data_IF_475944907887
#
_entry.id   IF_475944907887
#
_cell.length_a   1.000
_cell.length_b   1.000
_cell.length_c   1.000
_cell.angle_alpha   90.00
_cell.angle_beta   90.00
_cell.angle_gamma   90.00
#
_symmetry.space_group_name_H-M   'P 1'
#
loop_
_entity.id
_entity.type
_entity.pdbx_description
1 polymer ?
#
# COMPACT_ATOMS: atom_id res chain seq x y z
N UNK A 1 -50.60 -18.25 53.21
CA UNK A 1 -50.66 -17.14 52.38
C UNK A 1 -50.56 -18.04 50.96
N UNK A 2 -51.46 -17.67 50.00
CA UNK A 2 -51.55 -18.52 48.90
C UNK A 2 -50.59 -17.73 48.02
N UNK A 3 -49.92 -18.47 46.90
CA UNK A 3 -49.46 -18.11 45.99
C UNK A 3 -50.05 -17.51 44.58
N UNK A 4 -49.78 -16.06 44.42
CA UNK A 4 -50.09 -15.58 42.95
C UNK A 4 -50.48 -16.90 41.77
N UNK A 5 -51.52 -17.01 40.97
CA UNK A 5 -51.45 -17.50 39.48
C UNK A 5 -50.38 -16.84 38.61
N UNK A 6 -50.28 -18.14 37.89
CA UNK A 6 -49.16 -18.20 36.60
C UNK A 6 -49.82 -16.78 35.66
N UNK A 7 -48.83 -16.32 34.99
CA UNK A 7 -49.48 -15.30 33.61
C UNK A 7 -49.77 -16.18 32.79
N UNK A 8 -50.56 -15.31 31.64
CA UNK A 8 -51.15 -16.06 30.47
C UNK A 8 -50.27 -16.33 29.35
N UNK A 9 -50.30 -17.23 28.85
CA UNK A 9 -49.75 -17.45 27.56
C UNK A 9 -49.56 -16.03 26.63
N UNK A 10 -48.26 -15.84 25.91
CA UNK A 10 -47.92 -14.77 25.03
C UNK A 10 -49.32 -14.85 23.51
N UNK A 11 -49.04 -14.17 22.89
CA UNK A 11 -49.55 -14.51 22.13
C UNK A 11 -48.89 -14.57 20.55
N UNK A 12 -48.81 -15.01 19.40
CA UNK A 12 -47.62 -15.89 18.41
C UNK A 12 -47.10 -14.29 17.77
N UNK A 13 -46.19 -13.78 17.71
CA UNK A 13 -45.32 -12.49 17.23
C UNK A 13 -46.03 -12.65 15.31
N UNK A 14 -46.61 -11.69 15.35
CA UNK A 14 -47.01 -11.42 13.71
C UNK A 14 -45.62 -12.07 13.07
N UNK A 15 -45.37 -12.58 11.53
CA UNK A 15 -44.39 -12.58 11.04
C UNK A 15 -44.25 -11.69 10.34
N UNK A 16 -42.43 -11.71 9.85
CA UNK A 16 -41.98 -9.92 9.45
C UNK A 16 -42.24 -9.38 7.74
N UNK A 17 -42.69 -8.89 7.37
CA UNK A 17 -42.77 -8.05 6.25
C UNK A 17 -41.69 -8.67 5.00
N UNK A 18 -41.78 -8.80 3.59
CA UNK A 18 -41.09 -9.41 2.95
C UNK A 18 -39.93 -8.31 2.22
N UNK A 19 -38.98 -8.73 1.91
CA UNK A 19 -37.66 -7.99 1.55
C UNK A 19 -37.87 -7.25 0.26
N UNK A 20 -37.60 -5.85 0.38
CA UNK A 20 -37.68 -5.05 -0.96
C UNK A 20 -37.21 -6.05 -2.23
N UNK A 21 -38.11 -5.28 -3.02
CA UNK A 21 -37.46 -6.21 -4.53
C UNK A 21 -36.53 -5.50 -5.00
N UNK A 22 -35.42 -6.20 -5.76
CA UNK A 22 -34.37 -5.81 -5.81
C UNK A 22 -34.22 -4.79 -7.61
N UNK A 23 -33.55 -3.91 -7.21
CA UNK A 23 -33.87 -2.60 -8.16
C UNK A 23 -32.68 -3.20 -9.39
N UNK A 24 -33.18 -3.34 -10.70
CA UNK A 24 -32.23 -3.74 -12.01
C UNK A 24 -30.84 -2.94 -12.05
N UNK A 25 -29.70 -3.42 -12.34
CA UNK A 25 -28.54 -2.78 -12.62
C UNK A 25 -28.37 -1.64 -14.11
N UNK A 26 -27.69 -0.66 -13.69
CA UNK A 26 -27.80 0.30 -14.58
C UNK A 26 -27.25 0.15 -15.76
N UNK A 27 -28.07 0.53 -17.03
CA UNK A 27 -27.29 0.68 -18.16
C UNK A 27 -25.39 0.95 -18.40
N UNK A 28 -24.91 0.44 -19.40
CA UNK A 28 -23.67 0.53 -19.20
C UNK A 28 -23.13 2.46 -19.58
N UNK A 29 -22.36 3.09 -19.10
CA UNK A 29 -21.85 4.21 -19.60
C UNK A 29 -21.98 4.75 -21.16
N UNK A 30 -22.15 5.83 -22.15
CA UNK A 30 -21.43 5.55 -23.52
C UNK A 30 -20.46 6.61 -23.46
N UNK A 31 -19.58 6.04 -24.52
CA UNK A 31 -18.48 5.97 -24.93
C UNK A 31 -18.24 7.72 -25.23
N UNK A 32 -17.02 8.27 -24.49
CA UNK A 32 -16.59 9.78 -24.37
C UNK A 32 -16.47 10.16 -26.09
N UNK A 33 -16.64 11.16 -26.89
CA UNK A 33 -16.27 11.57 -27.99
C UNK A 33 -14.74 12.45 -27.60
N UNK A 34 -13.82 12.45 -29.11
CA UNK A 34 -12.41 12.49 -29.37
C UNK A 34 -12.03 13.86 -28.84
N UNK A 35 -11.19 14.10 -28.65
CA UNK A 35 -10.53 15.59 -28.05
C UNK A 35 -10.35 16.61 -28.86
N UNK A 36 -10.58 17.50 -29.29
CA UNK A 36 -9.97 18.82 -30.16
C UNK A 36 -9.29 19.53 -30.24
N UNK A 37 -8.01 18.99 -31.03
CA UNK A 37 -6.72 19.52 -30.91
C UNK A 37 -7.03 21.06 -31.47
N UNK A 38 -6.27 22.23 -30.67
CA UNK A 38 -6.19 23.45 -31.08
C UNK A 38 -4.86 23.94 -30.73
N UNK A 39 -4.61 24.20 -32.01
CA UNK A 39 -3.02 24.57 -32.51
C UNK A 39 -3.34 25.88 -31.57
N UNK A 40 -2.43 26.38 -30.92
CA UNK A 40 -1.93 28.16 -30.68
C UNK A 40 -0.67 28.07 -31.37
N UNK A 41 -0.64 29.38 -32.10
CA UNK A 41 0.66 29.67 -32.53
C UNK A 41 1.22 30.81 -31.53
N UNK A 42 2.69 31.12 -31.81
CA UNK A 42 3.30 31.97 -30.61
C UNK A 42 3.87 33.30 -31.24
N UNK A 43 3.28 34.15 -31.37
CA UNK A 43 3.94 35.76 -31.80
C UNK A 43 4.80 36.04 -30.66
N UNK A 44 6.29 36.62 -31.58
CA UNK A 44 7.44 37.69 -30.39
C UNK A 44 7.12 38.85 -31.01
N UNK A 45 7.18 39.72 -29.59
CA UNK A 45 7.11 41.05 -29.65
C UNK A 45 8.93 41.07 -30.28
N UNK A 46 9.19 42.94 -30.77
CA UNK A 46 10.15 43.22 -30.45
C UNK A 46 10.33 44.38 -30.35
N UNK A 47 11.40 44.72 -29.43
CA UNK A 47 11.45 45.66 -28.71
C UNK A 47 12.15 46.97 -29.42
N UNK A 48 12.01 48.17 -29.33
CA UNK A 48 12.48 49.13 -30.33
C UNK A 48 13.74 49.99 -29.22
N UNK A 49 14.44 51.06 -29.89
CA UNK A 49 15.32 51.76 -28.92
C UNK A 49 16.68 52.01 -29.73
N UNK A 50 17.08 53.11 -30.70
CA UNK A 50 17.87 53.60 -30.74
C UNK A 50 18.29 54.87 -30.64
N UNK A 51 19.33 55.74 -29.88
CA UNK A 51 19.97 56.87 -30.53
C UNK A 51 21.30 56.98 -29.87
N UNK A 52 22.17 58.02 -30.16
CA UNK A 52 23.66 58.04 -30.36
C UNK A 52 24.51 58.53 -29.36
N UNK A 53 25.54 58.84 -29.41
CA UNK A 53 26.98 59.20 -29.33
C UNK A 53 27.08 61.10 -29.02
N UNK A 54 28.12 60.85 -27.98
CA UNK A 54 29.27 62.56 -28.33
C UNK A 54 30.68 62.13 -27.96
N UNK A 55 31.57 62.46 -28.39
CA UNK A 55 32.85 62.75 -27.38
C UNK A 55 33.07 63.50 -25.96
N UNK A 56 34.27 63.23 -25.23
CA UNK A 56 35.32 64.35 -25.74
C UNK A 56 36.80 63.57 -24.80
N UNK A 57 37.82 63.86 -25.10
CA UNK A 57 39.33 63.69 -24.23
C UNK A 57 39.66 64.84 -23.60
N UNK A 58 40.90 64.52 -22.68
CA UNK A 58 42.36 64.24 -23.28
C UNK A 58 43.40 63.55 -22.21
N UNK A 59 44.09 63.98 -22.40
CA UNK A 59 45.22 63.16 -21.65
C UNK A 59 45.94 63.44 -20.26
N UNK A 60 46.76 62.31 -19.65
CA UNK A 60 48.54 62.12 -19.26
C UNK A 60 48.90 61.03 -18.73
N UNK A 61 50.25 61.53 -18.49
CA UNK A 61 51.45 61.61 -18.92
C UNK A 61 52.52 60.19 -18.71
N UNK A 62 53.52 60.47 -18.45
CA UNK A 62 54.90 58.99 -18.10
C UNK A 62 55.40 59.01 -16.79
N UNK A 63 56.43 58.02 -16.54
CA UNK A 63 56.51 56.68 -17.49
C UNK A 63 56.99 55.56 -16.38
N UNK A 64 58.19 55.16 -15.90
CA UNK A 64 58.38 53.52 -16.11
C UNK A 64 58.61 52.73 -14.53
N UNK A 65 58.48 51.49 -14.85
CA UNK A 65 59.13 50.64 -14.54
C UNK A 65 59.92 49.91 -13.43
N UNK A 66 59.88 49.05 -12.48
CA UNK A 66 60.99 48.19 -11.29
C UNK A 66 60.50 47.07 -11.69
N UNK A 67 61.93 46.11 -12.11
CA UNK A 67 61.84 44.47 -12.49
C UNK A 67 61.58 43.44 -11.37
N UNK A 68 60.81 42.92 -11.10
CA UNK A 68 60.98 41.71 -9.86
C UNK A 68 61.39 40.28 -10.36
N UNK A 69 62.35 39.69 -9.90
CA UNK A 69 62.49 38.37 -10.80
C UNK A 69 61.87 37.69 -10.58
N UNK A 70 60.98 36.46 -11.12
CA UNK A 70 60.15 35.48 -11.46
C UNK A 70 60.44 34.46 -10.73
N UNK A 71 59.50 33.89 -8.94
CA UNK A 71 59.94 33.22 -8.30
C UNK A 71 59.45 31.84 -8.95
N UNK A 72 60.60 30.67 -9.09
CA UNK A 72 60.04 29.54 -9.40
C UNK A 72 59.13 29.10 -8.27
N UNK A 73 57.86 28.64 -8.82
CA UNK A 73 56.88 27.67 -8.57
C UNK A 73 57.10 26.42 -9.22
N UNK A 74 57.95 25.56 -8.81
CA UNK A 74 57.71 23.89 -9.15
C UNK A 74 56.29 23.44 -8.43
N UNK A 75 55.72 22.90 -8.82
CA UNK A 75 54.91 21.97 -8.54
C UNK A 75 53.29 21.76 -9.19
N UNK A 76 53.24 21.87 -10.35
CA UNK A 76 52.13 21.60 -11.50
C UNK A 76 51.16 19.82 -11.24
N UNK A 77 52.70 19.10 -10.88
CA UNK A 77 52.54 17.75 -11.06
C UNK A 77 51.59 16.96 -10.06
N UNK A 78 51.40 17.70 -8.65
CA UNK A 78 50.36 16.85 -7.58
C UNK A 78 48.78 16.72 -8.26
N UNK A 79 48.55 18.00 -8.36
CA UNK A 79 46.89 18.10 -9.04
C UNK A 79 46.69 17.73 -9.99
N UNK A 80 47.48 17.02 -10.98
CA UNK A 80 47.46 16.38 -12.03
C UNK A 80 47.56 14.85 -12.03
N UNK A 81 48.30 14.35 -10.93
CA UNK A 81 48.70 12.88 -10.43
C UNK A 81 46.74 12.63 -9.27
N UNK A 82 46.78 13.30 -8.63
CA UNK A 82 45.35 13.48 -8.07
C UNK A 82 44.26 13.02 -8.91
N UNK A 83 44.03 14.28 -9.88
CA UNK A 83 43.25 14.18 -11.09
C UNK A 83 42.94 12.44 -11.69
N UNK A 84 44.20 12.26 -11.69
CA UNK A 84 44.55 11.12 -12.33
C UNK A 84 43.99 9.63 -11.94
N UNK A 85 44.21 10.03 -10.42
CA UNK A 85 44.06 8.21 -9.45
C UNK A 85 42.65 9.16 -9.15
N UNK A 86 41.39 10.19 -9.40
CA UNK A 86 40.32 10.11 -8.97
C UNK A 86 39.61 10.18 -10.26
N UNK A 87 39.96 9.84 -11.41
CA UNK A 87 39.31 9.34 -12.34
C UNK A 87 39.67 8.06 -12.86
N UNK A 88 40.90 7.11 -12.33
CA UNK A 88 41.28 6.19 -12.35
C UNK A 88 39.87 5.41 -11.43
N UNK A 89 39.86 5.43 -9.81
CA UNK A 89 39.15 5.25 -9.08
C UNK A 89 37.31 5.40 -9.53
N UNK A 90 36.89 6.40 -10.00
CA UNK A 90 36.13 6.94 -10.94
C UNK A 90 35.60 5.59 -11.83
N UNK A 91 36.34 5.45 -12.70
CA UNK A 91 36.35 4.13 -13.86
C UNK A 91 36.07 3.01 -13.43
N UNK A 92 37.21 2.46 -12.32
CA UNK A 92 36.74 1.48 -11.56
C UNK A 92 35.83 0.95 -10.86
N UNK A 93 35.51 2.19 -10.33
CA UNK A 93 34.08 1.99 -9.34
C UNK A 93 32.58 1.61 -10.91
N UNK A 94 32.64 2.68 -11.70
CA UNK A 94 31.73 2.14 -13.24
C UNK A 94 31.91 0.63 -13.49
N UNK A 95 33.21 0.06 -13.63
CA UNK A 95 33.42 -1.26 -13.80
C UNK A 95 33.15 -1.95 -12.68
N UNK A 96 33.27 -2.03 -11.69
CA UNK A 96 32.57 -2.52 -10.89
C UNK A 96 31.23 -2.51 -10.64
N UNK A 97 30.47 -1.49 -10.84
CA UNK A 97 29.33 -1.16 -10.90
C UNK A 97 28.45 -2.32 -12.35
N UNK A 98 29.35 -2.58 -13.51
CA UNK A 98 28.90 -2.90 -14.24
C UNK A 98 29.02 -4.84 -14.74
N UNK A 99 30.30 -5.05 -13.64
CA UNK A 99 31.01 -6.39 -13.58
C UNK A 99 30.51 -7.06 -12.53
N UNK A 100 29.86 -6.27 -11.06
CA UNK A 100 29.48 -7.12 -9.83
C UNK A 100 28.32 -6.69 -9.50
N UNK A 101 27.13 -7.39 -10.19
CA UNK A 101 25.72 -7.10 -10.04
C UNK A 101 25.44 -7.02 -8.39
N UNK A 102 25.97 -7.93 -7.49
CA UNK A 102 25.66 -7.38 -6.20
C UNK A 102 25.80 -5.71 -5.44
N UNK A 103 26.79 -5.05 -6.37
CA UNK A 103 27.20 -4.15 -5.97
C UNK A 103 26.12 -3.23 -7.00
N UNK A 104 25.62 -3.24 -7.69
CA UNK A 104 24.80 -2.72 -8.55
C UNK A 104 23.55 -2.76 -8.02
N UNK A 105 23.30 -4.15 -7.43
CA UNK A 105 21.81 -3.94 -6.74
C UNK A 105 21.72 -3.60 -5.19
N UNK A 106 22.37 -3.21 -4.30
CA UNK A 106 22.59 -2.38 -3.02
C UNK A 106 23.32 -0.71 -3.58
N UNK A 107 24.11 -0.33 -4.57
CA UNK A 107 24.83 0.69 -4.65
C UNK A 107 23.84 1.76 -5.28
N UNK A 108 22.72 1.23 -6.18
CA UNK A 108 22.04 1.98 -7.14
C UNK A 108 20.72 2.05 -6.76
N UNK A 109 20.57 1.52 -6.00
CA UNK A 109 18.70 2.04 -5.20
C UNK A 109 18.21 3.47 -5.55
N UNK A 110 19.33 3.86 -4.30
CA UNK A 110 19.18 5.31 -4.05
C UNK A 110 19.54 6.20 -5.58
N UNK A 111 19.59 5.97 -6.50
CA UNK A 111 19.39 6.16 -8.06
C UNK A 111 18.71 6.10 -8.88
N UNK A 112 17.79 4.69 -8.64
CA UNK A 112 16.57 4.68 -9.54
C UNK A 112 15.94 4.25 -8.37
N UNK A 113 14.67 5.15 -7.91
CA UNK A 113 13.73 4.65 -7.15
C UNK A 113 12.52 3.82 -7.62
N UNK A 114 12.79 3.41 -8.81
CA UNK A 114 11.64 2.53 -9.72
C UNK A 114 12.55 0.56 -8.84
N UNK A 115 11.37 -0.04 -7.91
CA UNK A 115 11.43 -0.92 -7.79
C UNK A 115 10.38 -1.77 -8.76
N UNK A 116 10.44 -3.12 -9.14
CA UNK A 116 9.75 -3.88 -10.00
C UNK A 116 9.33 -5.33 -8.90
N UNK A 117 7.96 -5.16 -8.94
CA UNK A 117 7.45 -6.59 -8.05
C UNK A 117 6.63 -7.07 -9.03
N UNK A 118 6.66 -8.37 -8.85
CA UNK A 118 6.00 -9.62 -9.62
C UNK A 118 4.99 -10.35 -9.01
N UNK A 119 3.89 -10.43 -9.38
CA UNK A 119 3.09 -11.02 -8.73
C UNK A 119 2.48 -11.94 -10.03
N UNK A 120 1.94 -13.38 -9.44
CA UNK A 120 1.08 -14.20 -10.28
C UNK A 120 -0.18 -13.16 -10.96
N UNK A 121 -0.26 -13.37 -12.13
CA UNK A 121 -1.43 -13.12 -12.75
C UNK A 121 -2.99 -13.67 -11.88
N UNK A 122 -2.60 -15.13 -11.81
CA UNK A 122 -3.45 -15.77 -10.99
C UNK A 122 -2.84 -16.78 -10.24
N UNK A 123 -3.56 -17.37 -9.49
CA UNK A 123 -3.43 -18.76 -8.72
C UNK A 123 -4.12 -19.67 -8.20
N UNK A 124 -4.06 -20.69 -8.99
CA UNK A 124 -5.57 -21.94 -8.61
C UNK A 124 -4.91 -22.62 -7.46
N UNK A 125 -5.22 -23.19 -6.12
CA UNK A 125 -4.93 -23.59 -5.25
C UNK A 125 -5.71 -24.38 -4.22
N UNK A 126 -5.58 -25.67 -3.57
CA UNK A 126 -6.57 -25.71 -2.86
C UNK A 126 -5.40 -26.20 -1.76
N UNK A 127 -6.31 -26.07 -0.32
CA UNK A 127 -5.98 -25.86 1.50
C UNK A 127 -6.89 -26.09 1.73
N UNK A 128 -6.71 -26.90 3.54
CA UNK A 128 -6.81 -27.68 4.27
C UNK A 128 -6.83 -26.39 5.52
N UNK A 129 -8.15 -25.83 5.78
CA UNK A 129 -8.39 -25.25 7.51
C UNK A 129 -8.48 -26.22 8.33
N UNK A 130 -7.56 -26.68 9.33
CA UNK A 130 -7.84 -27.82 10.13
C UNK A 130 -7.73 -26.95 11.57
N UNK A 131 -8.89 -27.61 12.22
CA UNK A 131 -8.91 -27.02 14.09
C UNK A 131 -9.03 -28.40 14.54
N UNK A 132 -8.42 -28.18 15.68
CA UNK A 132 -8.49 -29.59 16.32
C UNK A 132 -8.08 -28.85 17.79
N UNK A 133 -8.88 -29.47 19.06
CA UNK A 133 -8.56 -28.59 20.30
C UNK A 133 -8.64 -30.19 21.56
N UNK A 134 -7.48 -29.87 22.26
CA UNK A 134 -7.57 -31.22 23.54
C UNK A 134 -7.59 -30.79 24.36
N UNK A 135 -7.94 -31.52 26.05
CA UNK A 135 -7.27 -30.76 27.33
C UNK A 135 -9.03 -30.78 27.82
N UNK A 136 -10.07 -30.29 26.87
CA UNK A 136 -11.22 -29.99 26.96
C UNK A 136 -12.36 -31.12 27.19
N UNK A 137 -13.87 -30.74 27.32
CA UNK A 137 -14.72 -32.19 27.22
C UNK A 137 -15.72 -31.80 26.22
N UNK A 138 -15.66 -30.35 25.71
CA UNK A 138 -16.35 -30.57 24.46
C UNK A 138 -15.51 -29.14 23.75
N UNK A 139 -16.26 -29.23 22.27
CA UNK A 139 -15.55 -27.58 21.97
C UNK A 139 -16.35 -27.35 20.41
N UNK A 140 -17.22 -26.44 20.30
CA UNK A 140 -17.87 -26.08 18.67
C UNK A 140 -16.72 -25.40 18.07
N UNK A 141 -16.66 -25.19 16.80
CA UNK A 141 -15.82 -24.61 16.02
C UNK A 141 -16.97 -24.10 15.11
N UNK A 142 -16.49 -22.90 14.57
CA UNK A 142 -17.78 -22.08 13.94
C UNK A 142 -17.06 -20.92 13.09
N UNK A 143 -16.74 -21.37 11.54
CA UNK A 143 -15.70 -20.73 10.39
C UNK A 143 -16.66 -20.18 9.42
N UNK A 144 -16.84 -19.10 8.87
CA UNK A 144 -17.36 -18.57 7.59
C UNK A 144 -16.70 -19.40 6.08
N UNK A 145 -17.75 -19.90 5.66
CA UNK A 145 -17.20 -20.63 3.93
C UNK A 145 -16.24 -19.28 3.14
N UNK A 146 -15.41 -19.62 2.76
CA UNK A 146 -14.99 -19.04 1.56
C UNK A 146 -15.84 -18.32 0.60
N UNK A 147 -16.17 -17.33 -0.12
CA UNK A 147 -16.97 -17.17 -1.28
C UNK A 147 -16.31 -16.74 -2.55
N UNK A 148 -17.55 -16.86 -3.43
CA UNK A 148 -16.91 -15.80 -4.61
C UNK A 148 -17.07 -14.06 -4.31
N UNK A 149 -16.05 -13.87 -5.11
CA UNK A 149 -15.55 -12.57 -5.62
C UNK A 149 -15.76 -11.86 -6.34
N UNK A 150 -16.26 -11.21 -6.79
CA UNK A 150 -16.69 -10.66 -8.48
C UNK A 150 -14.80 -10.05 -8.75
N UNK A 151 -14.48 -10.96 -9.40
CA UNK A 151 -13.23 -10.27 -10.04
C UNK A 151 -12.41 -10.74 -9.43
N UNK A 152 -11.80 -10.95 -7.91
CA UNK A 152 -11.20 -11.79 -7.54
C UNK A 152 -10.30 -13.15 -7.11
N UNK A 153 -11.85 -13.91 -6.25
CA UNK A 153 -11.78 -14.95 -5.51
C UNK A 153 -13.22 -15.71 -6.85
N UNK A 154 -12.49 -16.96 -6.39
CA UNK A 154 -13.67 -18.30 -7.15
C UNK A 154 -13.33 -19.22 -6.40
N UNK A 155 -14.20 -19.76 -5.60
CA UNK A 155 -14.43 -20.89 -4.82
C UNK A 155 -15.03 -22.06 -6.05
N UNK A 156 -13.85 -22.84 -5.96
CA UNK A 156 -14.06 -24.32 -7.00
C UNK A 156 -14.74 -25.45 -6.88
N UNK A 157 -14.53 -25.66 -5.18
CA UNK A 157 -15.27 -26.60 -4.27
C UNK A 157 -14.55 -26.09 -3.08
N UNK A 158 -15.60 -26.78 -2.21
CA UNK A 158 -15.59 -26.97 -0.64
C UNK A 158 -16.18 -28.41 -0.04
N UNK A 159 -15.28 -29.10 0.98
CA UNK A 159 -15.48 -30.19 1.49
C UNK A 159 -15.06 -30.54 2.55
N UNK A 160 -16.27 -29.82 3.95
CA UNK A 160 -16.08 -30.10 4.80
C UNK A 160 -15.86 -31.43 5.75
N UNK A 161 -15.25 -32.26 6.98
CA UNK A 161 -15.50 -33.02 7.37
C UNK A 161 -15.02 -32.38 9.37
N UNK A 162 -15.63 -33.74 9.82
CA UNK A 162 -17.21 -33.96 9.33
C UNK A 162 -18.28 -33.09 8.74
N UNK A 163 -19.34 -33.74 8.73
CA UNK A 163 -20.44 -32.90 8.55
C UNK A 163 -20.63 -31.58 8.95
N UNK A 164 -20.16 -30.26 8.73
CA UNK A 164 -20.73 -29.41 9.77
C UNK A 164 -22.56 -28.81 9.71
N UNK A 165 -23.24 -28.58 10.64
CA UNK A 165 -24.29 -27.74 10.62
C UNK A 165 -23.96 -26.32 9.52
N UNK A 166 -24.76 -25.78 8.86
CA UNK A 166 -24.61 -24.77 7.89
C UNK A 166 -25.66 -23.57 8.60
N UNK A 167 -25.09 -22.38 8.99
CA UNK A 167 -26.05 -21.22 9.47
C UNK A 167 -25.56 -20.32 8.99
N UNK A 168 -26.88 -19.64 8.13
CA UNK A 168 -26.62 -18.30 8.09
C UNK A 168 -26.26 -16.76 9.00
N UNK A 169 -25.42 -16.35 8.71
CA UNK A 169 -25.01 -14.82 9.70
C UNK A 169 -24.21 -14.20 8.86
N UNK A 170 -24.73 -12.75 8.92
CA UNK A 170 -23.57 -11.72 8.45
C UNK A 170 -23.83 -11.47 7.03
N UNK A 171 -24.46 -12.69 6.19
CA UNK A 171 -24.59 -12.94 4.78
C UNK A 171 -23.47 -13.69 4.54
N UNK A 172 -23.17 -14.78 5.15
CA UNK A 172 -22.31 -15.89 4.86
C UNK A 172 -22.66 -16.76 5.12
N UNK A 173 -22.45 -17.93 4.65
CA UNK A 173 -22.52 -19.13 5.27
C UNK A 173 -21.41 -19.53 6.14
N UNK A 174 -21.75 -20.30 7.74
CA UNK A 174 -20.90 -20.68 8.37
C UNK A 174 -21.14 -22.06 8.66
N UNK A 175 -19.66 -22.66 8.64
CA UNK A 175 -19.59 -24.14 9.17
C UNK A 175 -19.14 -24.18 10.39
N UNK A 176 -20.25 -25.03 11.50
CA UNK A 176 -20.26 -25.09 12.89
C UNK A 176 -20.82 -26.47 12.82
N UNK A 177 -19.16 -26.84 13.45
CA UNK A 177 -19.05 -28.33 14.29
C UNK A 177 -19.27 -28.52 15.42
N UNK A 178 -20.38 -28.73 16.42
CA UNK A 178 -20.02 -29.74 18.11
C UNK A 178 -19.21 -30.82 17.93
N UNK A 179 -18.25 -30.67 18.75
CA UNK A 179 -16.94 -31.66 18.90
C UNK A 179 -16.25 -32.26 19.86
N UNK A 180 -15.73 -33.12 20.40
CA UNK A 180 -15.52 -34.14 21.16
C UNK A 180 -14.35 -33.79 21.74
N UNK A 181 -13.32 -33.36 22.68
CA UNK A 181 -11.86 -33.65 23.43
C UNK A 181 -10.89 -34.50 22.14
N UNK A 182 -10.06 -33.72 21.42
CA UNK A 182 -9.27 -34.49 20.82
C UNK A 182 -9.77 -34.51 19.05
N UNK A 183 -10.76 -34.42 19.19
CA UNK A 183 -11.55 -34.61 17.71
C UNK A 183 -10.85 -33.42 17.14
N UNK A 184 -10.46 -33.59 15.52
CA UNK A 184 -10.49 -33.20 14.36
C UNK A 184 -11.42 -32.45 13.62
N UNK A 185 -11.39 -31.18 13.30
CA UNK A 185 -12.37 -30.69 12.12
C UNK A 185 -11.73 -30.25 11.11
N UNK A 186 -11.94 -29.84 9.78
CA UNK A 186 -11.36 -29.29 8.51
C UNK A 186 -12.56 -28.84 7.39
N UNK A 187 -12.17 -28.22 6.69
CA UNK A 187 -12.40 -27.90 5.48
C UNK A 187 -11.46 -27.68 4.60
N UNK A 188 -11.62 -28.49 3.40
CA UNK A 188 -10.83 -28.46 2.02
C UNK A 188 -11.39 -27.41 1.10
N UNK A 189 -10.67 -25.92 0.69
CA UNK A 189 -11.20 -25.32 -0.40
C UNK A 189 -10.63 -25.55 -1.64
N UNK A 190 -10.71 -25.65 -2.77
CA UNK A 190 -10.27 -25.48 -4.10
C UNK A 190 -10.78 -24.04 -4.62
N UNK A 191 -9.55 -23.07 -4.74
CA UNK A 191 -9.78 -21.96 -5.31
C UNK A 191 -9.28 -21.32 -6.27
N UNK A 192 -9.45 -20.79 -6.91
CA UNK A 192 -8.97 -19.52 -8.14
C UNK A 192 -9.31 -18.06 -7.74
N UNK A 193 -7.75 -17.15 -8.38
CA UNK A 193 -7.74 -15.92 -7.46
C UNK A 193 -6.99 -15.19 -8.70
N UNK A 194 -7.46 -13.89 -8.86
CA UNK A 194 -6.55 -12.92 -9.67
C UNK A 194 -6.06 -12.09 -8.80
N UNK A 195 -4.80 -11.01 -9.15
CA UNK A 195 -3.84 -10.03 -8.95
C UNK A 195 -4.30 -9.17 -9.27
N UNK A 196 -5.39 -8.08 -8.41
CA UNK A 196 -6.07 -7.43 -8.67
C UNK A 196 -4.69 -5.92 -8.65
N UNK A 197 -4.60 -4.90 -9.28
CA UNK A 197 -3.90 -3.81 -9.27
C UNK A 197 -5.06 -2.43 -9.71
N UNK A 198 -5.33 -1.09 -9.12
CA UNK A 198 -6.05 -0.20 -8.86
C UNK A 198 -4.74 0.68 -9.23
N UNK A 199 -4.58 1.33 -10.62
CA UNK A 199 -3.58 1.48 -11.37
C UNK A 199 -4.05 2.94 -11.41
N UNK A 200 -4.22 3.90 -10.60
CA UNK A 200 -4.77 5.25 -10.34
C UNK A 200 -3.46 6.18 -9.62
N UNK A 201 -3.50 7.27 -9.62
CA UNK A 201 -3.34 8.00 -8.78
C UNK A 201 -4.59 9.35 -8.09
N UNK A 202 -4.05 10.63 -7.52
CA UNK A 202 -4.52 11.46 -7.24
C UNK A 202 -5.58 12.51 -7.79
N UNK A 203 -4.83 11.63 -9.42
CA UNK A 203 -6.13 12.49 -10.60
C UNK A 203 -7.30 11.85 -10.65
N UNK A 204 -7.21 10.57 -10.28
CA UNK A 204 -8.71 10.03 -10.33
C UNK A 204 -9.36 9.85 -9.20
N UNK A 205 -9.03 10.44 -8.05
CA UNK A 205 -9.81 10.59 -6.67
C UNK A 205 -10.45 11.84 -6.67
N UNK A 206 -11.72 11.91 -6.24
CA UNK A 206 -12.07 12.62 -5.50
C UNK A 206 -12.10 13.22 -3.89
N UNK A 207 -11.63 14.58 -3.34
CA UNK A 207 -11.38 14.97 -2.19
C UNK A 207 -12.72 14.52 -1.38
N UNK A 208 -12.18 14.30 -0.02
CA UNK A 208 -13.48 14.14 0.97
C UNK A 208 -14.79 14.84 0.68
N UNK A 209 -14.53 16.42 0.27
CA UNK A 209 -15.61 17.20 0.26
C UNK A 209 -16.59 16.77 -0.98
N UNK A 210 -16.02 16.73 -2.30
CA UNK A 210 -16.93 16.58 -2.95
C UNK A 210 -17.32 15.15 -3.31
N UNK A 211 -16.29 14.28 -2.62
CA UNK A 211 -17.27 12.97 -2.53
C UNK A 211 -18.42 12.83 -1.44
N UNK A 212 -18.54 13.60 -0.97
CA UNK A 212 -19.60 14.30 0.63
C UNK A 212 -20.91 14.49 -0.58
N UNK A 213 -20.55 15.56 -1.89
CA UNK A 213 -21.23 16.29 -2.03
C UNK A 213 -21.83 15.57 -3.17
N UNK A 214 -21.11 14.80 -4.16
CA UNK A 214 -21.25 13.92 -5.69
C UNK A 214 -21.80 12.35 -5.29
N UNK A 215 -20.75 11.90 -3.91
CA UNK A 215 -20.94 10.09 -4.23
C UNK A 215 -21.53 9.56 -3.10
N UNK A 216 -22.81 9.00 -3.60
CA UNK A 216 -23.61 8.38 -2.81
C UNK A 216 -23.33 7.39 -2.24
N UNK A 217 -22.36 6.46 -2.81
CA UNK A 217 -22.06 5.53 -2.15
C UNK A 217 -21.03 5.29 -1.01
N UNK A 218 -20.11 6.62 -1.26
CA UNK A 218 -18.99 7.42 0.07
C UNK A 218 -19.83 7.46 1.29
N UNK A 219 -21.25 8.32 0.82
CA UNK A 219 -21.65 8.91 2.07
C UNK A 219 -22.12 7.23 2.54
N UNK A 220 -22.94 6.46 1.73
CA UNK A 220 -23.68 4.83 2.65
C UNK A 220 -22.31 4.39 3.23
N UNK A 221 -21.12 4.33 2.87
CA UNK A 221 -19.79 3.39 3.03
C UNK A 221 -19.15 4.26 4.43
N UNK A 222 -19.30 6.10 4.31
CA UNK A 222 -19.06 6.39 5.64
C UNK A 222 -19.94 6.25 6.50
N UNK A 223 -21.33 6.18 6.66
CA UNK A 223 -22.29 5.98 7.52
C UNK A 223 -22.05 4.43 7.96
N UNK A 224 -21.77 3.62 8.15
CA UNK A 224 -21.48 2.04 7.62
C UNK A 224 -20.11 1.90 8.54
N UNK A 225 -18.81 2.73 8.37
CA UNK A 225 -17.54 2.47 8.55
C UNK A 225 -17.27 3.90 9.43
N UNK A 226 -17.56 4.46 9.55
CA UNK A 226 -16.81 6.09 10.05
C UNK A 226 -17.42 6.01 11.30
N UNK A 227 -17.16 5.29 12.33
CA UNK A 227 -17.28 4.91 13.71
C UNK A 227 -16.06 3.64 14.76
N UNK A 228 -16.53 3.85 15.92
CA UNK A 228 -15.70 2.78 16.23
C UNK A 228 -16.23 1.67 15.93
N UNK A 229 -15.56 0.26 15.84
CA UNK A 229 -15.70 -0.95 15.94
C UNK A 229 -14.64 -1.57 17.09
N UNK A 230 -15.15 -3.14 16.71
CA UNK A 230 -13.99 -3.80 18.25
C UNK A 230 -12.51 -3.73 17.90
N UNK A 231 -11.81 -3.02 18.43
CA UNK A 231 -10.38 -2.62 18.85
C UNK A 231 -10.50 -1.32 17.59
N UNK A 232 -10.77 -1.15 16.79
CA UNK A 232 -11.12 0.14 15.61
C UNK A 232 -11.54 1.34 16.47
N UNK A 233 -10.29 1.57 17.29
CA UNK A 233 -11.01 3.42 18.11
C UNK A 233 -10.78 4.55 17.71
N UNK A 234 -11.60 4.90 16.48
CA UNK A 234 -12.09 5.78 15.69
C UNK A 234 -12.45 7.59 16.33
N UNK A 235 -12.73 7.22 17.47
CA UNK A 235 -13.34 8.21 18.16
C UNK A 235 -12.13 8.37 19.22
N UNK A 236 -10.88 7.96 19.14
CA UNK A 236 -10.08 8.25 20.86
C UNK A 236 -8.86 9.21 20.01
N UNK A 237 -8.43 9.96 20.96
CA UNK A 237 -7.68 11.24 21.02
C UNK A 237 -6.51 11.24 20.01
N UNK A 238 -5.39 10.28 20.50
CA UNK A 238 -4.30 9.79 20.08
C UNK A 238 -4.55 9.66 18.67
N UNK A 239 -5.86 8.72 17.88
CA UNK A 239 -6.28 8.64 16.65
C UNK A 239 -6.74 9.39 16.18
N UNK A 240 -7.86 10.06 16.57
CA UNK A 240 -7.90 11.75 16.09
C UNK A 240 -6.95 12.77 15.79
N UNK A 241 -5.84 12.99 16.88
CA UNK A 241 -4.84 14.06 16.79
C UNK A 241 -3.97 13.32 15.28
N UNK A 242 -3.96 12.09 15.53
CA UNK A 242 -3.01 11.68 14.39
C UNK A 242 -3.33 11.67 13.07
N UNK A 243 -4.54 11.45 12.71
CA UNK A 243 -5.46 11.42 11.54
C UNK A 243 -5.49 13.22 10.98
N UNK A 244 -5.83 14.19 12.02
CA UNK A 244 -5.96 15.28 11.42
C UNK A 244 -4.37 15.69 11.30
N UNK A 245 -3.76 15.12 11.98
CA UNK A 245 -1.63 15.92 11.46
C UNK A 245 -1.76 15.02 10.06
N UNK A 246 -2.23 13.67 9.77
CA UNK A 246 -1.70 13.61 8.25
C UNK A 246 -2.54 13.75 7.15
N UNK A 247 -3.82 14.40 7.52
CA UNK A 247 -5.06 14.99 6.43
C UNK A 247 -3.98 16.26 5.96
N UNK A 248 -3.91 15.93 4.35
CA UNK A 248 -3.85 16.43 3.19
C UNK A 248 -4.55 17.16 2.91
N UNK A 249 -4.55 18.81 3.40
CA UNK A 249 -5.24 20.04 3.26
C UNK A 249 -5.78 19.84 1.82
N UNK A 250 -6.85 19.95 1.35
CA UNK A 250 -7.01 19.89 0.33
C UNK A 250 -6.64 18.97 -0.86
N UNK A 251 -6.55 18.16 -0.32
CA UNK A 251 -6.13 16.75 -0.97
C UNK A 251 -6.94 15.76 -1.17
N UNK A 252 -7.08 14.72 -2.18
CA UNK A 252 -8.11 13.84 -2.53
C UNK A 252 -8.13 12.78 -1.54
N UNK A 253 -9.07 11.84 -1.39
CA UNK A 253 -9.02 10.40 -0.83
C UNK A 253 -8.00 9.59 -1.26
N UNK A 254 -6.87 9.39 -2.17
CA UNK A 254 -5.74 9.07 -2.68
C UNK A 254 -4.53 9.53 -1.99
N UNK A 255 -4.64 10.80 -1.99
CA UNK A 255 -3.58 11.92 -1.03
C UNK A 255 -3.50 11.57 0.11
N UNK A 256 -4.79 11.00 0.95
CA UNK A 256 -4.67 11.04 2.43
C UNK A 256 -4.55 9.33 3.13
N UNK A 257 -4.73 8.94 1.90
CA UNK A 257 -4.61 7.04 1.55
C UNK A 257 -2.95 6.75 1.87
N UNK A 258 -1.98 7.83 1.21
CA UNK A 258 -1.14 8.16 0.69
C UNK A 258 -0.03 8.58 2.06
N UNK A 259 -0.79 9.13 2.78
CA UNK A 259 0.02 9.93 3.85
C UNK A 259 0.26 9.26 5.13
N UNK A 260 -1.06 8.49 4.83
CA UNK A 260 -1.31 7.23 6.00
C UNK A 260 0.15 6.45 5.72
N UNK A 261 0.28 5.68 4.50
CA UNK A 261 0.90 4.59 4.54
C UNK A 261 2.02 5.17 4.58
N UNK A 262 2.62 6.14 4.19
CA UNK A 262 3.99 6.55 4.05
C UNK A 262 4.20 6.74 5.40
N UNK A 263 3.56 7.09 6.54
CA UNK A 263 3.63 7.60 7.77
C UNK A 263 3.79 6.17 9.04
N UNK A 264 3.19 5.36 8.18
CA UNK A 264 3.22 4.16 9.09
C UNK A 264 4.37 2.90 8.57
N UNK A 265 4.12 3.13 7.32
CA UNK A 265 5.64 2.29 6.66
C UNK A 265 7.50 2.77 7.32
N UNK A 266 7.25 4.06 7.53
CA UNK A 266 8.32 4.64 7.74
C UNK A 266 8.71 4.87 9.79
N UNK A 267 7.51 4.66 10.25
CA UNK A 267 7.55 4.63 11.61
C UNK A 267 7.12 3.56 12.57
N UNK A 268 7.15 2.37 11.83
CA UNK A 268 6.31 1.30 12.48
C UNK A 268 7.18 -0.04 12.06
N UNK A 269 7.28 -1.11 13.20
CA UNK A 269 8.01 -2.35 12.97
C UNK A 269 7.18 -3.03 13.12
N UNK A 270 6.82 -4.26 11.60
CA UNK A 270 6.22 -5.74 11.61
C UNK A 270 6.95 -6.46 13.05
N UNK A 271 5.86 -7.08 13.80
CA UNK A 271 5.93 -7.32 15.02
C UNK A 271 4.80 -8.28 15.43
N UNK A 272 5.02 -9.83 15.13
CA UNK A 272 3.90 -10.99 16.08
C UNK A 272 4.29 -11.24 17.00
N UNK A 273 3.38 -11.65 17.93
CA UNK A 273 3.08 -12.30 19.48
C UNK A 273 2.84 -13.38 19.69
N UNK A 274 3.58 -14.38 20.62
CA UNK A 274 2.75 -15.81 20.65
C UNK A 274 1.54 -15.45 21.57
N UNK A 275 0.37 -15.51 21.43
CA UNK A 275 -0.94 -15.85 21.89
C UNK A 275 -1.55 -13.84 21.69
N UNK A 276 -2.48 -13.85 22.05
CA UNK A 276 -3.50 -12.65 22.46
C UNK A 276 -4.61 -12.38 21.11
N UNK A 277 -5.43 -11.87 21.11
CA UNK A 277 -6.33 -11.09 20.25
C UNK A 277 -5.73 -9.58 20.00
N UNK A 278 -6.00 -9.79 18.86
CA UNK A 278 -5.71 -8.44 17.54
C UNK A 278 -6.16 -6.79 19.10
N UNK A 279 -4.81 -5.92 18.79
CA UNK A 279 -4.57 -5.16 19.51
C UNK A 279 -5.72 -3.99 19.02
N UNK A 280 -6.22 -2.74 20.27
CA UNK A 280 -6.42 -1.84 19.85
C UNK A 280 -5.81 -1.45 18.72
N UNK A 281 -6.29 -0.16 18.02
CA UNK A 281 -5.75 0.85 17.19
C UNK A 281 -4.84 1.82 17.76
N UNK A 282 -5.46 1.76 19.08
CA UNK A 282 -4.36 3.03 20.11
C UNK A 282 -3.27 2.06 20.33
N UNK A 283 -2.94 0.97 21.06
CA UNK A 283 -2.13 0.42 21.33
C UNK A 283 -1.14 0.15 20.22
N UNK A 284 -1.64 -0.24 19.20
CA UNK A 284 -0.36 -0.56 18.06
C UNK A 284 0.05 1.19 17.57
N UNK A 285 -0.76 1.97 17.77
CA UNK A 285 -0.08 3.49 17.73
C UNK A 285 1.04 3.73 18.82
N UNK A 286 1.09 3.25 19.82
CA UNK A 286 2.15 3.51 20.61
C UNK A 286 3.04 2.82 21.42
N UNK A 287 2.81 1.71 20.65
CA UNK A 287 3.89 0.50 20.80
C UNK A 287 4.71 0.63 19.68
N UNK A 288 3.95 1.29 18.21
CA UNK A 288 4.46 1.21 17.00
C UNK A 288 5.52 0.08 16.41
N UNK A 289 4.48 -0.89 17.11
CA UNK A 289 4.64 -2.13 16.09
C UNK A 289 3.25 -3.22 16.27
N UNK A 290 3.16 -4.35 15.43
CA UNK A 290 1.90 -5.01 15.65
C UNK A 290 1.99 -5.60 13.97
N UNK A 291 1.22 -7.01 14.07
CA UNK A 291 1.15 -7.73 12.91
C UNK A 291 0.39 -7.19 12.01
N UNK A 292 -0.29 -8.07 11.13
CA UNK A 292 -1.26 -7.96 9.92
C UNK A 292 -2.35 -7.21 10.29
N UNK A 293 -2.91 -7.81 11.59
CA UNK A 293 -4.46 -7.16 11.92
C UNK A 293 -4.32 -6.14 12.63
N UNK A 294 -3.32 -6.14 13.48
CA UNK A 294 -2.82 -4.89 14.83
C UNK A 294 -2.76 -3.54 13.83
N UNK A 295 -1.98 -3.67 12.71
CA UNK A 295 -1.91 -2.64 11.79
C UNK A 295 -2.83 -2.42 10.55
N UNK A 296 -3.58 -3.64 10.33
CA UNK A 296 -4.60 -2.72 9.41
C UNK A 296 -6.13 -1.74 10.28
N UNK A 297 -5.92 -2.44 11.11
CA UNK A 297 -6.70 -2.16 12.42
C UNK A 297 -6.35 -0.55 12.79
N UNK A 298 -5.08 -0.43 13.13
CA UNK A 298 -4.85 1.07 12.73
C UNK A 298 -4.98 2.00 11.82
N UNK A 299 -4.71 1.45 10.36
CA UNK A 299 -4.83 2.06 9.58
C UNK A 299 -6.39 2.39 9.48
N UNK A 300 -7.74 1.27 9.54
CA UNK A 300 -8.80 1.49 9.45
C UNK A 300 -8.93 2.83 10.53
N UNK A 301 -8.67 2.69 11.73
CA UNK A 301 -8.74 3.69 13.17
C UNK A 301 -8.39 5.15 12.33
N UNK A 302 -7.32 5.49 11.50
CA UNK A 302 -6.99 6.58 10.73
C UNK A 302 -7.62 7.04 9.78
N UNK A 303 -7.99 6.58 8.44
CA UNK A 303 -8.93 6.44 7.44
C UNK A 303 -10.32 6.84 8.28
N UNK A 304 -10.62 5.98 8.91
CA UNK A 304 -12.22 6.35 9.26
C UNK A 304 -12.25 7.78 10.16
N UNK A 305 -11.34 7.72 10.67
CA UNK A 305 -10.77 9.22 11.50
C UNK A 305 -11.17 10.39 10.63
N UNK A 306 -10.56 10.54 9.34
CA UNK A 306 -10.51 11.33 8.33
C UNK A 306 -11.79 11.72 7.86
N UNK A 307 -13.06 10.72 8.18
CA UNK A 307 -13.96 9.77 7.53
C UNK A 307 -13.69 9.62 5.70
N UNK A 308 -13.09 8.82 5.77
CA UNK A 308 -12.39 7.57 4.62
C UNK A 308 -13.11 6.49 4.86
N UNK A 309 -13.99 5.61 4.53
CA UNK A 309 -14.75 4.54 4.50
C UNK A 309 -13.75 3.28 4.09
N UNK A 310 -13.59 2.63 5.35
CA UNK A 310 -12.80 1.82 5.17
C UNK A 310 -13.03 0.11 6.08
N UNK A 311 -12.31 -1.10 5.71
CA UNK A 311 -12.90 -2.36 6.84
C UNK A 311 -11.77 -3.76 6.68
N UNK A 312 -11.82 -3.89 7.76
CA UNK A 312 -10.53 -5.41 7.53
C UNK A 312 -11.58 -6.66 6.82
N UNK A 313 -10.72 -7.16 6.07
CA UNK A 313 -10.73 -8.43 5.32
C UNK A 313 -10.05 -9.20 5.78
N UNK A 314 -10.27 -10.72 6.68
CA UNK A 314 -9.82 -11.64 7.12
C UNK A 314 -10.05 -12.87 6.59
N UNK A 315 -8.67 -13.70 6.61
CA UNK A 315 -8.49 -14.91 5.71
C UNK A 315 -7.34 -15.52 5.84
N UNK A 316 -6.94 -15.82 4.65
CA UNK A 316 -5.23 -16.36 4.25
C UNK A 316 -4.69 -16.06 3.45
N UNK A 317 -3.45 -16.08 3.30
CA UNK A 317 -2.59 -15.72 2.34
C UNK A 317 -0.96 -16.86 2.42
N UNK A 318 -0.97 -16.98 0.97
CA UNK A 318 0.43 -17.87 1.03
C UNK A 318 1.69 -16.84 1.13
N UNK A 319 2.31 -17.09 2.18
CA UNK A 319 3.73 -17.02 2.81
C UNK A 319 4.81 -17.78 1.64
N UNK A 320 5.20 -16.99 0.50
CA UNK A 320 6.28 -17.73 -0.44
C UNK A 320 7.46 -17.93 -0.09
N UNK A 321 7.84 -17.54 1.13
CA UNK A 321 9.41 -17.03 1.76
C UNK A 321 9.53 -18.56 2.70
N UNK A 322 8.25 -19.11 3.64
CA UNK A 322 8.02 -20.04 4.03
C UNK A 322 7.84 -21.00 3.35
N UNK A 323 6.84 -20.64 2.51
CA UNK A 323 6.33 -22.09 1.92
C UNK A 323 4.85 -22.69 2.08
N UNK A 324 4.09 -22.08 3.03
CA UNK A 324 3.19 -22.03 3.57
C UNK A 324 1.45 -21.05 3.54
N UNK A 325 0.57 -21.30 3.81
CA UNK A 325 -0.41 -20.59 4.41
C UNK A 325 -0.92 -19.96 5.98
N UNK A 326 -0.82 -18.88 5.61
CA UNK A 326 -0.71 -18.38 7.40
C UNK A 326 -2.40 -17.64 7.72
N UNK A 327 -2.44 -17.80 8.62
CA UNK A 327 -3.92 -16.46 8.76
C UNK A 327 -3.31 -15.23 8.14
N UNK A 328 -3.77 -14.29 7.80
CA UNK A 328 -3.68 -12.95 7.43
C UNK A 328 -4.70 -12.32 7.12
N UNK A 329 -4.65 -10.97 8.24
CA UNK A 329 -5.84 -9.86 7.76
C UNK A 329 -5.10 -8.60 6.56
N UNK A 330 -6.07 -7.71 6.22
CA UNK A 330 -5.63 -6.76 5.42
C UNK A 330 -6.71 -5.81 5.38
N UNK A 331 -6.72 -4.53 5.07
CA UNK A 331 -7.85 -3.14 4.63
C UNK A 331 -8.42 -3.39 3.03
N UNK A 332 -9.39 -3.32 2.95
CA UNK A 332 -10.15 -2.63 2.01
C UNK A 332 -10.47 -1.08 2.40
N UNK A 333 -10.10 -0.19 1.23
CA UNK A 333 -10.71 1.26 1.69
C UNK A 333 -11.51 1.82 -0.50
N UNK A 334 -12.53 2.53 0.44
CA UNK A 334 -13.75 3.10 -0.99
C UNK A 334 -13.01 4.23 -1.64
N UNK A 335 -12.20 4.31 -2.62
CA UNK A 335 -12.24 5.57 -3.30
C UNK A 335 -13.24 5.84 -4.13
N UNK A 336 -13.26 7.07 -3.58
CA UNK A 336 -14.50 8.01 -4.80
C UNK A 336 -13.44 8.19 -5.64
N UNK A 337 -13.99 8.05 -7.02
CA UNK A 337 -13.68 8.62 -8.26
C UNK A 337 -14.91 9.61 -9.25
N UNK A 338 -14.53 9.84 -10.25
CA UNK A 338 -15.96 10.97 -10.84
C UNK A 338 -16.56 9.69 -12.05
N UNK A 339 -15.90 8.43 -12.29
CA UNK A 339 -16.86 7.55 -12.16
C UNK A 339 -17.49 6.22 -11.55
N UNK A 340 -17.82 6.78 -10.38
CA UNK A 340 -18.10 5.90 -9.01
C UNK A 340 -17.63 5.05 -8.65
N UNK A 341 -16.51 5.39 -8.03
CA UNK A 341 -15.49 5.08 -7.01
C UNK A 341 -15.05 3.72 -7.17
N UNK A 342 -14.11 3.18 -6.60
CA UNK A 342 -13.91 1.60 -6.42
C UNK A 342 -13.44 0.98 -4.77
N UNK A 343 -13.67 -0.06 -4.68
CA UNK A 343 -12.90 -0.56 -3.21
C UNK A 343 -11.51 -0.96 -4.21
N UNK A 344 -10.79 -0.60 -3.05
CA UNK A 344 -9.08 -1.15 -2.98
C UNK A 344 -8.64 -1.34 -2.06
N UNK A 345 -8.05 -2.72 -2.15
CA UNK A 345 -6.80 -3.07 -1.22
C UNK A 345 -5.32 -2.23 -0.86
N UNK A 346 -5.32 -2.71 0.84
CA UNK A 346 -4.09 -2.16 0.71
C UNK A 346 -3.97 -3.22 1.91
N UNK A 347 -2.35 -3.55 1.95
CA UNK A 347 -1.69 -4.53 3.05
C UNK A 347 -0.55 -3.80 3.51
N UNK A 348 -0.27 -3.36 4.49
CA UNK A 348 0.93 -2.57 4.94
C UNK A 348 1.91 -3.32 5.31
N UNK A 349 1.51 -4.69 5.37
CA UNK A 349 2.78 -5.59 6.43
C UNK A 349 3.38 -6.62 5.03
N UNK A 350 2.85 -6.31 4.00
CA UNK A 350 3.70 -7.08 2.19
C UNK A 350 3.72 -5.86 1.53
N UNK A 351 3.89 -4.60 1.99
CA UNK A 351 4.40 -3.87 1.39
C UNK A 351 3.37 -3.49 -0.27
N UNK A 352 1.79 -3.59 0.09
CA UNK A 352 0.99 -3.60 -1.10
C UNK A 352 -0.07 -2.64 -0.90
N UNK A 353 0.50 -0.97 -1.83
CA UNK A 353 -0.14 -0.26 -1.89
C UNK A 353 -1.50 0.15 -3.11
N UNK A 354 -2.51 -0.41 -2.75
CA UNK A 354 -3.69 -1.10 -3.84
C UNK A 354 -3.65 -1.82 -5.09
N UNK A 355 -2.96 -2.68 -4.30
CA UNK A 355 -2.91 -4.41 -4.77
C UNK A 355 -3.50 -5.23 -3.43
N UNK A 356 -3.84 -6.53 -4.53
CA UNK A 356 -4.27 -7.34 -3.82
C UNK A 356 -3.70 -8.94 -4.82
N UNK A 357 -2.72 -8.91 -4.15
CA UNK A 357 -1.71 -10.28 -4.52
C UNK A 357 -3.18 -11.85 -4.94
N UNK A 358 -2.77 -11.99 -5.91
CA UNK A 358 -3.10 -13.60 -6.03
C UNK A 358 -3.23 -14.87 -4.91
N UNK A 359 -2.20 -14.33 -4.73
CA UNK A 359 -1.98 -15.46 -3.06
C UNK A 359 -2.64 -15.72 -1.61
N UNK A 360 -3.52 -14.60 -1.70
CA UNK A 360 -4.22 -14.57 -0.60
C UNK A 360 -5.80 -14.97 -1.20
N UNK A 361 -6.79 -15.61 0.24
CA UNK A 361 -8.14 -15.64 0.21
C UNK A 361 -8.84 -14.88 1.00
N UNK A 362 -10.16 -14.52 1.05
CA UNK A 362 -10.84 -13.89 1.75
C UNK A 362 -12.09 -15.23 2.32
N UNK A 363 -12.10 -14.61 3.76
CA UNK A 363 -13.53 -15.92 4.41
C UNK A 363 -14.18 -14.52 5.08
N UNK A 364 -13.83 -13.55 5.66
CA UNK A 364 -14.92 -12.75 6.36
C UNK A 364 -14.31 -11.45 5.60
N UNK A 365 -14.97 -10.75 5.40
CA UNK A 365 -14.94 -9.21 5.62
C UNK A 365 -15.81 -8.39 6.74
N UNK A 366 -15.89 -7.72 7.52
CA UNK A 366 -16.34 -6.66 8.22
C UNK A 366 -16.97 -5.55 7.32
N UNK A 367 -18.70 -5.88 8.09
CA UNK A 367 -19.78 -4.82 7.55
C UNK A 367 -19.91 -3.64 8.58
N UNK A 368 -18.82 -2.97 9.55
CA UNK A 368 -18.88 -2.39 10.12
C UNK A 368 -19.63 -2.51 11.86
N UNK A 369 -20.54 -3.81 11.90
CA UNK A 369 -20.43 -4.06 13.73
C UNK A 369 -19.72 -5.08 13.75
N UNK A 370 -19.26 -4.43 15.24
CA UNK A 370 -18.13 -4.97 16.27
C UNK A 370 -18.53 -6.50 16.72
N UNK A 371 -20.40 -6.57 16.92
CA UNK A 371 -20.45 -8.41 17.34
C UNK A 371 -20.16 -9.30 16.15
N UNK A 372 -20.02 -8.64 14.76
CA UNK A 372 -19.77 -9.24 13.89
C UNK A 372 -18.43 -9.23 13.74
N UNK A 373 -17.72 -8.75 13.56
CA UNK A 373 -16.28 -8.82 13.99
C UNK A 373 -15.49 -9.20 14.91
N UNK A 374 -16.25 -8.73 15.99
CA UNK A 374 -15.50 -9.75 16.85
C UNK A 374 -16.10 -11.92 16.93
N UNK A 375 -17.35 -11.91 16.60
CA UNK A 375 -17.68 -13.37 16.25
C UNK A 375 -16.38 -14.04 15.70
N UNK A 376 -16.08 -13.73 14.30
CA UNK A 376 -14.87 -13.96 12.97
C UNK A 376 -13.62 -14.26 14.45
N UNK A 377 -13.02 -13.68 15.28
CA UNK A 377 -12.10 -13.64 16.09
C UNK A 377 -11.96 -14.85 17.04
N UNK A 378 -13.46 -14.99 17.41
CA UNK A 378 -13.72 -16.28 18.34
C UNK A 378 -14.69 -17.14 17.99
N UNK A 379 -14.06 -17.85 16.74
CA UNK A 379 -14.03 -18.68 15.78
C UNK A 379 -14.51 -20.17 16.78
N UNK A 380 -14.71 -20.32 17.80
CA UNK A 380 -14.02 -21.64 18.69
C UNK A 380 -14.64 -21.29 20.28
N UNK A 381 -15.57 -22.42 20.71
CA UNK A 381 -15.81 -22.47 22.12
C UNK A 381 -15.44 -23.58 22.75
N UNK A 382 -15.06 -23.56 23.94
CA UNK A 382 -15.28 -25.06 24.55
C UNK A 382 -15.24 -25.13 26.11
N UNK A 383 -15.68 -25.89 26.44
CA UNK A 383 -16.26 -26.67 27.75
C UNK A 383 -15.01 -27.10 28.37
N UNK A 384 -14.00 -26.10 29.32
CA UNK A 384 -13.15 -26.80 29.98
C UNK A 384 -12.93 -27.95 30.74
N UNK A 385 -12.21 -28.89 30.05
CA UNK A 385 -12.18 -29.81 30.98
C UNK A 385 -11.21 -30.23 32.20
N UNK A 386 -10.29 -31.20 32.77
CA UNK A 386 -9.52 -31.32 33.81
C UNK A 386 -8.16 -31.18 33.26
N UNK A 387 -7.45 -30.93 32.46
CA UNK A 387 -6.67 -30.55 31.82
C UNK A 387 -6.54 -28.80 31.27
N UNK A 388 -5.32 -28.49 30.82
CA UNK A 388 -5.25 -27.23 30.15
C UNK A 388 -5.62 -27.59 28.62
N UNK A 389 -6.28 -26.46 28.14
CA UNK A 389 -6.89 -26.69 26.84
C UNK A 389 -5.48 -26.53 25.72
N UNK A 390 -5.41 -27.14 24.68
CA UNK A 390 -3.95 -27.37 23.51
C UNK A 390 -5.27 -27.13 22.47
N UNK A 391 -4.91 -26.12 21.44
CA UNK A 391 -5.54 -25.56 20.03
C UNK A 391 -4.60 -25.45 19.12
N UNK A 392 -5.14 -25.71 17.54
CA UNK A 392 -4.41 -25.88 17.02
C UNK A 392 -5.36 -25.30 15.44
N UNK A 393 -5.12 -24.26 15.13
CA UNK A 393 -5.62 -24.17 13.90
C UNK A 393 -4.60 -23.76 12.23
N UNK A 394 -5.02 -24.61 11.37
CA UNK A 394 -3.99 -24.44 10.43
C UNK A 394 -4.20 -24.50 9.52
N UNK A 395 -3.60 -23.78 8.53
CA UNK A 395 -3.90 -23.76 7.09
C UNK A 395 -2.76 -24.82 6.22
N UNK A 396 -3.12 -25.83 5.89
CA UNK A 396 -2.28 -26.93 5.27
C UNK A 396 -2.59 -26.48 3.71
N UNK A 397 -1.07 -26.53 2.81
CA UNK A 397 -0.98 -26.74 1.26
C UNK A 397 -1.21 -27.63 1.41
N UNK A 398 -2.25 -27.85 0.33
CA UNK A 398 -2.40 -29.57 -0.28
C UNK A 398 -2.39 -29.19 -1.97
N UNK A 399 -1.85 -27.89 -2.66
CA UNK A 399 -1.32 -27.58 -4.12
C UNK A 399 -1.43 -26.15 -3.86
N UNK A 400 -0.19 -25.69 -4.39
CA UNK A 400 -0.12 -23.85 -5.41
C UNK A 400 0.56 -23.58 -6.48
N UNK A 401 -0.58 -23.58 -7.17
CA UNK A 401 -0.66 -23.42 -8.63
C UNK A 401 -0.80 -21.86 -9.35
N UNK A 402 0.36 -21.03 -9.41
CA UNK A 402 0.70 -19.90 -9.76
C UNK A 402 0.59 -19.87 -11.59
N UNK A 403 -0.30 -18.80 -12.04
CA UNK A 403 -0.24 -18.76 -13.50
C UNK A 403 -0.13 -16.95 -14.03
N UNK A 404 0.42 -17.12 -15.09
CA UNK A 404 0.82 -15.81 -15.41
C UNK A 404 1.70 -15.24 -14.59
N UNK A 405 2.03 -13.81 -15.11
CA UNK A 405 3.15 -12.77 -14.35
C UNK A 405 2.68 -11.33 -14.44
N UNK A 406 1.64 -10.58 -13.62
CA UNK A 406 2.06 -9.25 -13.85
C UNK A 406 3.35 -8.06 -13.28
N UNK A 407 3.96 -7.48 -13.74
CA UNK A 407 5.07 -6.76 -13.58
C UNK A 407 5.09 -5.57 -13.37
N UNK A 408 4.71 -5.17 -12.13
CA UNK A 408 4.26 -4.01 -11.30
C UNK A 408 5.31 -2.74 -11.13
N UNK A 409 5.04 -1.86 -11.44
CA UNK A 409 6.22 -0.74 -11.46
C UNK A 409 6.10 0.12 -10.02
N UNK A 410 6.44 -0.30 -9.16
CA UNK A 410 6.37 0.44 -7.58
C UNK A 410 7.39 1.54 -7.98
N UNK A 411 7.57 2.61 -6.73
CA UNK A 411 7.97 3.62 -6.07
C UNK A 411 9.19 3.22 -5.06
N UNK A 412 9.88 3.98 -4.90
CA UNK A 412 10.61 3.70 -3.35
C UNK A 412 10.20 4.02 -2.27
N UNK A 413 8.58 3.42 -2.52
CA UNK A 413 7.27 3.86 -1.41
C UNK A 413 6.65 2.70 -1.57
N UNK A 414 6.44 1.04 -2.47
CA UNK A 414 5.09 0.18 -2.43
C UNK A 414 4.15 1.08 -3.46
N UNK A 415 3.75 2.49 -3.94
CA UNK A 415 2.78 2.66 -4.55
C UNK A 415 3.34 2.58 -6.11
N UNK A 416 2.50 3.40 -6.75
CA UNK A 416 2.66 3.09 -8.22
C UNK A 416 3.62 4.70 -9.41
N UNK A 417 4.63 4.25 -10.32
CA UNK A 417 5.29 5.29 -10.24
C UNK A 417 4.66 6.17 -11.19
N UNK A 418 4.00 7.27 -11.06
CA UNK A 418 3.87 8.37 -11.54
C UNK A 418 4.99 9.31 -11.86
N UNK A 419 5.78 9.60 -12.93
CA UNK A 419 6.84 10.18 -13.45
C UNK A 419 7.16 11.47 -13.13
N UNK A 420 8.33 12.00 -12.74
CA UNK A 420 9.09 12.92 -12.90
C UNK A 420 10.69 13.44 -13.40
N UNK A 421 11.19 11.77 -12.74
CA UNK A 421 12.26 12.17 -12.09
C UNK A 421 13.66 12.28 -13.37
N UNK A 422 13.63 12.07 -14.83
CA UNK A 422 14.02 12.28 -15.79
C UNK A 422 14.66 14.02 -15.38
N UNK A 423 14.27 14.62 -14.79
CA UNK A 423 14.53 16.22 -14.68
C UNK A 423 15.80 16.33 -13.44
N UNK A 424 15.86 15.33 -12.80
CA UNK A 424 17.77 15.63 -12.01
C UNK A 424 18.75 15.33 -12.84
N UNK A 425 18.51 13.97 -13.77
CA UNK A 425 19.57 13.46 -14.69
C UNK A 425 20.22 14.44 -15.51
N UNK A 426 19.59 15.22 -15.99
CA UNK A 426 19.45 16.39 -17.04
C UNK A 426 20.17 17.30 -16.72
N UNK A 427 19.94 17.77 -15.52
CA UNK A 427 21.09 18.67 -15.26
C UNK A 427 22.57 18.69 -14.45
N UNK A 428 22.85 17.48 -14.09
CA UNK A 428 23.90 16.69 -13.48
C UNK A 428 24.77 16.45 -15.14
N UNK A 429 23.59 15.71 -15.67
CA UNK A 429 24.75 15.87 -17.19
C UNK A 429 25.25 17.50 -18.13
N UNK A 430 24.51 18.15 -17.99
CA UNK A 430 24.76 19.30 -18.49
C UNK A 430 25.92 20.07 -17.83
N UNK A 431 25.95 19.72 -16.06
CA UNK A 431 26.91 20.29 -15.34
C UNK A 431 28.46 19.94 -15.82
N UNK A 432 28.25 18.24 -16.24
CA UNK A 432 29.79 17.54 -16.17
C UNK A 432 30.32 18.05 -17.44
N UNK A 433 29.45 18.07 -18.46
CA UNK A 433 29.54 18.57 -19.78
C UNK A 433 30.06 19.94 -19.82
N UNK A 434 29.50 20.61 -19.40
CA UNK A 434 30.63 22.09 -19.41
C UNK A 434 31.58 21.95 -18.03
N UNK A 435 32.05 20.96 -17.09
CA UNK A 435 33.40 21.24 -16.87
C UNK A 435 34.38 20.77 -17.72
N UNK A 436 33.78 19.16 -18.21
CA UNK A 436 34.87 18.76 -19.41
C UNK A 436 35.23 19.99 -20.60
N UNK A 437 33.78 20.25 -21.09
CA UNK A 437 34.03 21.43 -21.78
C UNK A 437 35.19 22.83 -21.39
N UNK A 438 34.98 23.50 -20.30
CA UNK A 438 35.57 24.30 -19.45
C UNK A 438 37.16 23.97 -19.58
N UNK A 439 37.61 22.52 -19.53
CA UNK A 439 38.86 22.05 -19.29
C UNK A 439 39.48 21.62 -20.57
N UNK A 440 38.87 21.41 -21.50
CA UNK A 440 39.47 21.04 -23.08
C UNK A 440 39.59 22.51 -23.77
N UNK A 441 39.05 23.52 -22.94
CA UNK A 441 39.27 24.82 -23.44
C UNK A 441 40.89 25.37 -23.07
N UNK A 442 40.80 25.50 -21.32
CA UNK A 442 42.07 25.75 -20.46
C UNK A 442 43.57 24.93 -21.40
N UNK A 443 43.22 23.67 -22.01
CA UNK A 443 44.17 22.84 -22.25
C UNK A 443 44.67 23.09 -23.68
N UNK A 444 44.03 23.73 -24.94
CA UNK A 444 43.94 24.53 -25.85
C UNK A 444 44.94 25.39 -25.84
N UNK A 445 44.28 26.53 -25.05
CA UNK A 445 45.19 27.64 -24.27
C UNK A 445 46.11 27.29 -24.16
N UNK A 446 46.50 26.33 -23.04
CA UNK A 446 47.96 26.20 -22.83
C UNK A 446 48.87 25.46 -23.89
N UNK A 447 48.44 24.75 -24.83
CA UNK A 447 49.03 24.48 -26.12
C UNK A 447 49.75 25.69 -26.83
N UNK A 448 48.56 26.49 -26.94
CA UNK A 448 48.92 28.01 -27.93
C UNK A 448 49.71 28.70 -27.15
N UNK A 449 49.71 28.79 -25.52
CA UNK A 449 50.50 29.88 -25.02
C UNK A 449 52.21 29.03 -25.36
N UNK A 450 52.01 27.67 -25.38
CA UNK A 450 53.71 26.68 -25.61
C UNK A 450 54.20 26.51 -26.95
N UNK A 451 53.16 26.81 -27.94
CA UNK A 451 53.88 27.01 -29.21
C UNK A 451 53.98 28.89 -29.95
N UNK A 452 53.90 29.62 -29.34
CA UNK A 452 54.06 31.05 -29.02
C UNK A 452 55.64 31.47 -28.41
N UNK A 453 56.63 30.45 -27.82
CA UNK A 453 57.90 31.19 -27.01
C UNK A 453 58.96 29.99 -27.70
#
# INVERSE_FOLDING_TARGET
MELPPPPPPEEPLSPPPPPPEELPPPPPPASPPPPRIVVVSGSKASSSGSRPATRIRPRHRRSPARRIPPRRRRSSGRGFLIFRVLLICFLLLLLALIFVPQLRDSSLQWLNPVSYRQFPQEVQFSVERRISISGVQSFTVDIPAPRNMNGSQWLLSSSPHPDPTIEQRYGYEWMVWDASNGQTVYSRFTMRTETIWWDMDSSDSLTIAEARQYDPVFNSLSAMYNHDEWNIEVSHPEIMSLAAQLTVTGGTVHDNLVSIYKYLDINFEYSTREGGTVKTSSETLRDRAGDCDDMSFLFAGLTRAMGIPSWPELGAMYDSLQGKWIGHGWLEVYIPTTNGGVNATIDMVNDEFLIRGANRFSEFRSDGNEDHLTDYYFSYSYIKGSGTPEISDDYIDLGYHPSGTITMKLGSDGGPVHGLEWLLIIPIAIIVLLIIRRMLIRRRERRSSSARR
#
